data_IF_108525280050
#
_entry.id   IF_108525280050
#
_cell.length_a   1.000
_cell.length_b   1.000
_cell.length_c   1.000
_cell.angle_alpha   90.00
_cell.angle_beta   90.00
_cell.angle_gamma   90.00
#
_symmetry.space_group_name_H-M   'P 1'
#
loop_
_entity.id
_entity.type
_entity.pdbx_description
1 polymer ?
#
# COMPACT_ATOMS: atom_id res chain seq x y z
N UNK A 1 -2.64 -5.01 35.81
CA UNK A 1 -3.28 -4.08 35.34
C UNK A 1 -3.22 -4.26 33.81
N UNK A 2 -3.38 -5.80 32.97
CA UNK A 2 -3.14 -6.36 31.97
C UNK A 2 -4.12 -6.55 31.19
N UNK A 3 -5.88 -6.66 31.95
CA UNK A 3 -6.83 -7.17 31.19
C UNK A 3 -7.99 -6.08 30.73
N UNK A 4 -7.78 -4.77 30.97
CA UNK A 4 -8.46 -3.79 29.97
C UNK A 4 -8.38 -3.35 28.60
N UNK A 5 -6.95 -4.58 27.91
CA UNK A 5 -7.01 -3.71 26.07
C UNK A 5 -7.34 -5.20 25.71
N UNK A 6 -7.81 -6.02 25.62
CA UNK A 6 -8.61 -6.71 25.09
C UNK A 6 -10.01 -6.55 24.77
N UNK A 7 -10.54 -5.71 25.74
CA UNK A 7 -12.04 -5.85 25.07
C UNK A 7 -12.24 -4.88 24.69
N UNK A 8 -11.50 -3.43 24.64
CA UNK A 8 -12.10 -2.38 23.56
C UNK A 8 -11.91 -3.05 22.52
N UNK A 9 -10.96 -3.61 21.76
CA UNK A 9 -11.42 -4.14 20.51
C UNK A 9 -12.74 -4.70 20.09
N UNK A 10 -13.29 -5.47 20.83
CA UNK A 10 -14.53 -6.59 20.62
C UNK A 10 -15.86 -6.16 20.81
N UNK A 11 -15.62 -4.73 21.82
CA UNK A 11 -16.34 -4.04 21.65
C UNK A 11 -17.27 -2.67 20.29
N UNK A 12 -16.02 -2.44 19.53
CA UNK A 12 -16.33 -1.93 18.29
C UNK A 12 -17.29 -3.01 17.16
N UNK A 13 -17.02 -4.24 17.06
CA UNK A 13 -18.15 -5.25 16.80
C UNK A 13 -19.21 -5.62 16.88
N UNK A 14 -19.35 -5.30 18.10
CA UNK A 14 -20.43 -6.03 19.32
C UNK A 14 -21.80 -5.32 18.98
N UNK A 15 -22.06 -3.94 18.61
CA UNK A 15 -22.34 -2.83 18.24
C UNK A 15 -23.40 -3.21 16.86
N UNK A 16 -25.33 -3.99 17.11
CA UNK A 16 -26.04 -4.56 16.00
C UNK A 16 -25.95 -5.09 14.80
N UNK A 17 -26.34 -6.53 15.74
CA UNK A 17 -27.14 -7.53 14.97
C UNK A 17 -28.57 -7.06 14.28
N UNK A 18 -28.68 -6.08 14.06
CA UNK A 18 -30.21 -6.07 13.38
C UNK A 18 -29.68 -5.63 12.36
N UNK A 19 -30.07 -6.25 10.93
CA UNK A 19 -30.06 -6.45 9.88
C UNK A 19 -29.40 -7.13 9.01
N UNK A 20 -29.22 -8.48 8.97
CA UNK A 20 -27.73 -9.42 7.99
C UNK A 20 -28.90 -10.31 7.66
N UNK A 21 -30.35 -10.77 7.11
CA UNK A 21 -30.66 -11.89 6.15
C UNK A 21 -30.17 -11.99 5.00
N UNK A 22 -28.94 -11.11 4.90
CA UNK A 22 -28.31 -11.41 3.79
C UNK A 22 -26.83 -11.42 3.29
N UNK A 23 -26.09 -11.46 4.70
CA UNK A 23 -24.74 -12.11 4.69
C UNK A 23 -24.70 -13.25 4.32
N UNK A 24 -23.63 -13.37 2.91
CA UNK A 24 -23.15 -15.02 2.53
C UNK A 24 -22.74 -15.70 3.78
N UNK A 25 -23.70 -16.99 3.56
CA UNK A 25 -22.97 -17.87 4.54
C UNK A 25 -21.44 -18.39 4.51
N UNK A 26 -20.93 -18.35 5.69
CA UNK A 26 -19.45 -19.09 6.18
C UNK A 26 -18.70 -19.47 4.34
N UNK A 27 -18.29 -19.14 3.69
CA UNK A 27 -17.24 -19.50 2.49
C UNK A 27 -15.99 -18.81 2.66
N UNK A 28 -15.35 -18.65 1.41
CA UNK A 28 -14.35 -18.69 0.77
C UNK A 28 -15.08 -17.96 -0.75
N UNK A 29 -14.45 -16.53 -0.72
CA UNK A 29 -14.80 -15.81 -1.77
C UNK A 29 -13.30 -15.08 -2.67
N UNK A 30 -13.70 -15.24 -4.20
CA UNK A 30 -12.33 -14.23 -4.82
C UNK A 30 -12.48 -12.88 -5.61
N UNK A 31 -11.66 -12.14 -5.24
CA UNK A 31 -11.79 -11.04 -5.50
C UNK A 31 -10.46 -10.47 -6.43
N UNK A 32 -10.90 -10.66 -7.82
CA UNK A 32 -10.30 -9.47 -8.37
C UNK A 32 -10.11 -8.28 -8.88
N UNK A 33 -9.21 -7.51 -8.72
CA UNK A 33 -9.18 -6.10 -8.70
C UNK A 33 -8.03 -5.61 -9.79
N UNK A 34 -8.21 -4.03 -10.42
CA UNK A 34 -7.54 -3.35 -10.03
C UNK A 34 -7.87 -1.73 -10.23
N UNK A 35 -6.47 -0.80 -10.49
CA UNK A 35 -6.71 0.21 -10.28
C UNK A 35 -5.71 1.34 -10.58
N UNK A 36 -5.63 2.59 -9.77
CA UNK A 36 -4.50 3.60 -9.39
C UNK A 36 -4.44 3.87 -8.25
N UNK A 37 -3.00 4.45 -8.11
CA UNK A 37 -2.06 4.20 -6.91
C UNK A 37 -1.76 5.77 -6.97
N UNK A 38 -1.42 6.69 -6.17
CA UNK A 38 -0.75 7.69 -5.43
C UNK A 38 0.41 7.51 -4.40
N UNK A 39 1.55 7.72 -4.75
CA UNK A 39 2.33 7.26 -3.62
C UNK A 39 3.73 8.44 -3.12
N UNK A 40 3.85 7.98 -2.42
CA UNK A 40 4.94 9.25 -1.90
C UNK A 40 6.06 7.96 -0.85
N UNK A 41 7.06 8.99 -0.92
CA UNK A 41 8.46 8.64 -0.02
C UNK A 41 8.23 9.58 1.12
N UNK A 42 7.71 9.40 2.48
CA UNK A 42 8.11 10.57 3.55
C UNK A 42 9.47 9.87 3.71
N UNK A 43 9.94 11.70 4.25
CA UNK A 43 10.99 12.14 4.62
C UNK A 43 12.06 12.63 4.01
N UNK A 44 11.73 12.65 2.40
CA UNK A 44 12.24 13.15 1.71
C UNK A 44 11.96 14.53 1.18
N UNK A 45 10.83 14.61 1.33
CA UNK A 45 10.29 15.76 0.70
C UNK A 45 9.35 16.13 -0.68
N UNK A 46 9.91 14.43 -0.94
CA UNK A 46 9.85 14.03 -2.88
C UNK A 46 8.39 14.65 -3.25
N UNK A 47 7.81 14.83 -4.18
CA UNK A 47 6.07 15.26 -4.41
C UNK A 47 5.57 13.20 -5.01
N UNK A 48 4.50 13.53 -4.35
CA UNK A 48 3.66 12.17 -5.04
C UNK A 48 3.93 11.95 -6.39
N UNK A 49 3.70 10.47 -6.76
CA UNK A 49 3.54 10.08 -8.10
C UNK A 49 2.69 9.41 -8.10
N UNK A 50 1.84 8.86 -9.12
CA UNK A 50 0.45 8.35 -9.75
C UNK A 50 0.84 7.20 -10.57
N UNK A 51 0.32 6.20 -10.37
CA UNK A 51 0.87 4.84 -10.77
C UNK A 51 -0.36 3.72 -10.38
N UNK A 52 0.29 2.60 -10.78
CA UNK A 52 -1.41 1.67 -10.90
C UNK A 52 -1.14 0.06 -10.03
N UNK A 53 -2.03 -0.25 -9.69
CA UNK A 53 -2.28 -1.32 -8.79
C UNK A 53 -3.19 -2.29 -9.47
N UNK A 54 -2.84 -3.92 -9.24
CA UNK A 54 -3.81 -4.79 -9.60
C UNK A 54 -3.69 -6.24 -9.08
N UNK A 55 -4.22 -6.75 -8.27
CA UNK A 55 -4.42 -8.26 -8.10
C UNK A 55 -5.27 -8.84 -8.11
N UNK A 56 -5.41 -9.89 -6.91
CA UNK A 56 -6.37 -10.83 -6.27
C UNK A 56 -6.27 -11.31 -4.98
N UNK A 57 -7.47 -10.93 -4.59
CA UNK A 57 -7.64 -11.83 -2.94
C UNK A 57 -8.65 -12.34 -2.73
N UNK A 58 -8.35 -13.41 -1.63
CA UNK A 58 -9.48 -14.71 -1.21
C UNK A 58 -10.17 -13.43 -0.25
N UNK A 59 -11.06 -13.84 0.28
CA UNK A 59 -11.95 -13.52 1.46
C UNK A 59 -12.87 -14.83 2.12
N UNK A 60 -12.32 -14.92 3.60
CA UNK A 60 -13.11 -15.79 4.64
C UNK A 60 -14.01 -15.19 5.55
N UNK A 61 -15.30 -15.77 4.98
CA UNK A 61 -16.37 -15.10 6.20
C UNK A 61 -16.24 -16.17 7.21
N UNK A 62 -16.12 -15.25 8.51
CA UNK A 62 -16.36 -15.95 9.57
C UNK A 62 -17.82 -16.08 10.28
N UNK A 63 -18.58 -17.50 10.59
CA UNK A 63 -19.16 -18.23 10.59
C UNK A 63 -20.02 -17.80 11.62
N UNK A 64 -19.54 -17.27 12.61
CA UNK A 64 -20.34 -16.95 13.93
C UNK A 64 -19.69 -15.39 14.07
N UNK A 65 -19.15 -14.75 13.50
CA UNK A 65 -19.23 -12.98 13.81
C UNK A 65 -19.52 -11.84 12.57
N UNK A 66 -20.96 -12.33 12.35
CA UNK A 66 -21.67 -11.14 11.36
C UNK A 66 -20.81 -10.00 10.96
N UNK A 67 -20.78 -10.52 9.40
CA UNK A 67 -20.08 -9.58 8.48
C UNK A 67 -18.56 -9.17 8.44
N UNK A 68 -17.74 -10.45 9.58
CA UNK A 68 -16.47 -9.65 9.61
C UNK A 68 -16.01 -11.36 8.81
N UNK A 69 -14.84 -10.56 8.28
CA UNK A 69 -14.09 -11.88 7.10
C UNK A 69 -13.11 -11.60 7.68
N UNK A 70 -11.56 -12.77 7.03
CA UNK A 70 -10.21 -12.49 7.02
C UNK A 70 -10.17 -12.03 5.11
N UNK A 71 -9.37 -11.57 5.00
CA UNK A 71 -8.60 -11.66 3.50
C UNK A 71 -7.21 -11.70 3.73
N UNK A 72 -6.57 -12.36 2.54
CA UNK A 72 -5.27 -12.20 1.95
C UNK A 72 -5.36 -12.02 0.43
N UNK A 73 -4.35 -11.53 0.14
CA UNK A 73 -3.80 -11.10 -1.35
C UNK A 73 -2.79 -11.33 -2.02
N UNK A 74 -2.43 -10.84 -3.45
CA UNK A 74 -1.13 -10.18 -4.19
C UNK A 74 -1.67 -9.53 -4.82
N UNK A 75 -0.95 -8.32 -4.61
CA UNK A 75 -1.02 -7.13 -5.07
C UNK A 75 0.43 -6.90 -5.80
N UNK A 76 -0.04 -6.46 -7.74
CA UNK A 76 0.91 -5.85 -7.93
C UNK A 76 0.88 -4.31 -7.38
N UNK A 77 1.85 -3.45 -7.11
CA UNK A 77 1.85 -2.13 -6.87
C UNK A 77 2.57 -1.50 -7.53
N UNK A 78 2.35 -0.43 -8.33
CA UNK A 78 3.58 0.76 -8.41
C UNK A 78 3.71 2.06 -7.89
N UNK A 79 4.56 1.55 -7.30
CA UNK A 79 4.98 3.04 -6.03
C UNK A 79 6.31 3.40 -6.96
N UNK A 80 6.51 5.32 -6.00
CA UNK A 80 7.41 6.11 -6.74
C UNK A 80 7.40 7.27 -6.37
N UNK A 81 8.14 8.32 -6.56
CA UNK A 81 8.08 9.61 -6.26
C UNK A 81 8.84 10.19 -6.93
N UNK A 82 8.55 11.64 -7.10
CA UNK A 82 9.62 12.47 -8.16
C UNK A 82 9.86 14.07 -7.06
N UNK A 83 10.87 14.56 -7.54
CA UNK A 83 11.16 16.09 -7.31
C UNK A 83 12.01 16.61 -8.25
N UNK A 84 11.41 18.14 -8.16
CA UNK A 84 12.03 19.41 -9.23
C UNK A 84 12.57 20.19 -8.28
N UNK A 85 13.86 20.20 -8.50
CA UNK A 85 14.85 21.47 -7.90
C UNK A 85 15.96 21.87 -8.70
N UNK A 86 16.27 23.48 -8.40
CA UNK A 86 16.96 24.17 -9.17
C UNK A 86 18.56 23.24 -8.61
N UNK A 87 19.44 23.30 -9.48
CA UNK A 87 20.85 22.42 -9.32
C UNK A 87 21.72 23.58 -9.03
N UNK A 88 21.86 24.44 -8.33
CA UNK A 88 23.02 25.66 -8.41
C UNK A 88 24.53 25.32 -8.99
N UNK A 89 24.78 24.40 -8.57
CA UNK A 89 26.12 23.72 -9.65
C UNK A 89 26.11 23.50 -10.99
N UNK A 90 25.17 23.02 -11.35
CA UNK A 90 24.57 22.71 -13.50
C UNK A 90 24.18 23.66 -13.43
N UNK A 91 23.32 24.99 -12.69
CA UNK A 91 22.95 26.34 -13.17
C UNK A 91 21.34 25.46 -13.85
N UNK A 92 20.95 24.94 -13.80
CA UNK A 92 20.01 23.96 -14.73
C UNK A 92 18.86 23.28 -13.46
N UNK A 93 17.62 23.56 -13.71
CA UNK A 93 16.60 22.71 -13.70
C UNK A 93 16.99 21.30 -13.13
N UNK A 94 16.99 20.08 -12.52
CA UNK A 94 16.97 18.96 -12.00
C UNK A 94 15.83 18.38 -11.77
N UNK A 95 15.22 17.19 -12.58
CA UNK A 95 13.99 16.52 -11.79
C UNK A 95 14.71 14.83 -11.73
N UNK A 96 14.34 14.43 -10.34
CA UNK A 96 14.50 13.71 -9.84
C UNK A 96 13.29 12.55 -9.91
N UNK A 97 13.17 11.63 -10.61
CA UNK A 97 12.19 10.11 -10.72
C UNK A 97 12.43 8.95 -10.01
N UNK A 98 11.46 8.42 -9.24
CA UNK A 98 11.79 7.12 -8.83
C UNK A 98 10.35 6.15 -9.33
N UNK A 99 10.42 5.27 -9.82
CA UNK A 99 9.63 4.16 -10.05
C UNK A 99 10.07 2.61 -9.16
N UNK A 100 9.32 2.15 -8.59
CA UNK A 100 9.24 1.04 -7.99
C UNK A 100 7.87 0.11 -8.24
N UNK A 101 8.23 -1.19 -8.55
CA UNK A 101 7.04 -2.45 -8.87
C UNK A 101 7.30 -2.93 -7.81
N UNK A 102 6.22 -3.77 -7.05
CA UNK A 102 6.30 -4.56 -5.76
C UNK A 102 5.16 -4.89 -6.04
N UNK A 103 5.59 -6.78 -5.72
CA UNK A 103 4.93 -7.84 -5.10
C UNK A 103 4.39 -7.38 -3.69
N UNK A 104 3.36 -7.07 -3.20
CA UNK A 104 2.76 -7.01 -2.01
C UNK A 104 1.58 -7.93 -1.52
N UNK A 105 1.84 -8.60 -0.34
CA UNK A 105 1.01 -9.27 0.66
C UNK A 105 0.13 -8.86 1.40
N UNK A 106 -1.16 -8.49 1.35
CA UNK A 106 -1.79 -7.75 2.18
C UNK A 106 -2.54 -9.00 3.25
N UNK A 107 -2.45 -8.67 4.33
CA UNK A 107 -3.64 -9.78 5.59
C UNK A 107 -3.93 -8.83 6.05
N UNK A 108 -5.52 -8.66 6.28
CA UNK A 108 -6.15 -8.15 6.76
C UNK A 108 -7.66 -8.86 7.19
N UNK A 109 -8.27 -8.31 8.50
CA UNK A 109 -9.51 -8.24 8.98
C UNK A 109 -10.52 -7.50 8.20
N UNK A 110 -11.35 -7.46 7.78
CA UNK A 110 -12.47 -7.10 7.00
C UNK A 110 -13.76 -7.24 7.99
N UNK A 111 -14.59 -5.52 7.89
CA UNK A 111 -16.11 -5.85 8.50
C UNK A 111 -16.75 -5.19 6.97
N UNK A 112 -17.57 -6.01 6.73
CA UNK A 112 -19.02 -6.15 5.55
C UNK A 112 -20.14 -5.82 6.48
N UNK A 113 -21.21 -4.72 5.93
CA UNK A 113 -22.28 -3.77 6.26
C UNK A 113 -23.23 -4.16 5.52
N UNK A 114 -24.66 -4.62 5.35
CA UNK A 114 -25.25 -4.74 4.14
C UNK A 114 -26.46 -3.64 4.38
N UNK A 115 -26.42 -1.85 3.62
CA UNK A 115 -27.04 -1.46 3.62
C UNK A 115 -28.48 -1.96 2.80
N UNK A 116 -28.56 -2.88 1.78
CA UNK A 116 -29.46 -3.21 1.46
C UNK A 116 -29.33 -4.42 0.56
N UNK A 117 -30.03 -4.75 0.11
CA UNK A 117 -29.60 -6.16 -0.78
C UNK A 117 -28.39 -6.20 -2.13
N UNK A 118 -28.59 -4.93 -2.59
CA UNK A 118 -27.43 -4.91 -3.56
C UNK A 118 -26.82 -3.92 -3.17
N UNK A 119 -26.60 -2.88 -2.05
CA UNK A 119 -25.44 -2.17 -1.91
C UNK A 119 -25.23 -2.48 -0.79
N UNK A 120 -23.72 -2.98 -0.27
CA UNK A 120 -23.05 -3.07 1.07
C UNK A 120 -21.83 -2.13 0.99
N UNK A 121 -21.18 -1.60 2.13
CA UNK A 121 -19.65 -1.18 2.60
C UNK A 121 -19.13 -2.02 3.33
N UNK A 122 -18.07 -1.82 3.03
CA UNK A 122 -16.68 -2.21 3.74
C UNK A 122 -15.54 -1.58 4.44
N UNK A 123 -15.13 -1.94 5.33
CA UNK A 123 -13.63 -1.39 6.30
C UNK A 123 -13.20 -3.10 6.01
N UNK A 124 -11.31 -2.63 5.98
CA UNK A 124 -10.72 -3.57 6.07
C UNK A 124 -9.50 -3.19 6.79
N UNK A 125 -8.31 -3.46 7.71
CA UNK A 125 -7.63 -3.41 8.11
C UNK A 125 -6.35 -4.41 8.71
N UNK A 126 -5.40 -4.44 8.36
CA UNK A 126 -4.22 -5.01 8.60
C UNK A 126 -2.64 -5.20 8.03
N UNK A 127 -1.71 -5.77 8.60
CA UNK A 127 -0.50 -5.55 7.67
C UNK A 127 -0.42 -5.76 6.24
N UNK A 128 0.51 -5.49 6.07
CA UNK A 128 1.43 -6.06 4.88
C UNK A 128 2.80 -6.26 4.62
N UNK A 129 3.03 -7.31 3.75
CA UNK A 129 4.38 -7.23 3.38
C UNK A 129 4.45 -7.31 2.01
N UNK A 130 5.68 -6.45 1.63
CA UNK A 130 6.01 -6.37 0.01
C UNK A 130 7.56 -6.69 -0.47
N UNK A 131 8.00 -6.92 -1.60
CA UNK A 131 8.92 -7.32 -1.96
C UNK A 131 9.12 -6.15 -3.45
N UNK A 132 10.12 -5.63 -3.11
CA UNK A 132 10.49 -5.40 -4.71
C UNK A 132 10.94 -5.81 -5.61
N UNK A 133 10.63 -5.80 -7.13
CA UNK A 133 10.80 -6.43 -8.24
C UNK A 133 11.77 -5.57 -9.04
N UNK A 134 11.32 -4.90 -9.54
CA UNK A 134 12.08 -3.89 -10.30
C UNK A 134 11.57 -2.62 -9.41
N UNK A 135 12.84 -1.62 -9.85
CA UNK A 135 12.99 -0.05 -9.35
C UNK A 135 13.77 0.35 -10.09
N UNK A 136 13.25 1.66 -11.11
CA UNK A 136 14.31 2.51 -12.03
C UNK A 136 14.28 3.78 -10.97
N UNK A 137 15.55 4.67 -11.11
CA UNK A 137 15.59 6.16 -10.89
C UNK A 137 15.96 6.86 -12.35
N UNK A 138 15.70 7.80 -12.56
CA UNK A 138 16.31 8.89 -13.77
C UNK A 138 16.26 10.15 -12.78
N UNK A 139 17.52 10.85 -12.94
CA UNK A 139 17.87 12.09 -13.34
C UNK A 139 17.58 12.74 -14.49
N UNK A 140 16.87 13.96 -14.31
CA UNK A 140 16.51 14.18 -15.96
C UNK A 140 16.80 15.68 -15.50
N UNK A 141 17.81 16.90 -16.44
CA UNK A 141 18.30 17.81 -16.65
C UNK A 141 17.73 18.72 -18.11
N UNK A 142 17.83 19.82 -17.75
CA UNK A 142 17.10 20.42 -19.21
C UNK A 142 18.02 20.70 -20.32
N UNK A 143 19.55 20.64 -19.70
CA UNK A 143 20.65 20.61 -20.98
C UNK A 143 21.40 19.60 -20.45
N UNK A 144 21.67 18.65 -20.07
CA UNK A 144 22.37 17.70 -19.73
C UNK A 144 21.62 16.28 -20.48
N UNK A 145 22.84 15.32 -20.63
CA UNK A 145 22.12 13.56 -20.96
C UNK A 145 20.83 13.42 -19.75
N UNK A 146 20.20 12.91 -19.55
CA UNK A 146 19.73 12.03 -18.36
C UNK A 146 20.40 10.95 -17.93
N UNK A 147 20.29 11.05 -16.32
CA UNK A 147 21.07 9.99 -16.11
C UNK A 147 20.29 8.80 -15.43
N UNK A 148 20.68 7.29 -15.83
CA UNK A 148 19.64 6.34 -15.12
C UNK A 148 20.21 5.34 -14.28
N UNK A 149 19.82 5.27 -13.17
CA UNK A 149 20.28 4.75 -12.06
C UNK A 149 19.02 3.28 -11.34
N UNK A 150 19.78 2.51 -10.72
CA UNK A 150 18.93 1.27 -10.54
C UNK A 150 18.72 1.78 -8.79
N UNK A 151 17.06 1.23 -9.38
CA UNK A 151 16.48 1.74 -7.05
C UNK A 151 16.48 0.71 -5.73
N UNK A 152 16.46 -0.82 -6.63
CA UNK A 152 17.23 -1.63 -5.44
C UNK A 152 18.13 -2.05 -6.11
N UNK A 153 18.97 -2.60 -5.23
CA UNK A 153 20.52 -3.11 -5.20
C UNK A 153 21.59 -3.10 -4.17
N UNK A 154 22.52 -4.16 -4.29
CA UNK A 154 24.05 -4.01 -3.55
C UNK A 154 24.40 -2.11 -3.70
N UNK A 155 24.60 -2.43 -4.88
CA UNK A 155 25.17 -0.70 -5.42
C UNK A 155 24.28 0.22 -5.50
N UNK A 156 24.55 1.40 -5.28
CA UNK A 156 24.15 2.64 -5.44
C UNK A 156 23.22 3.17 -6.20
N UNK A 157 22.49 3.94 -5.25
CA UNK A 157 21.15 5.32 -5.69
C UNK A 157 22.16 6.14 -5.73
N UNK A 158 23.85 6.67 -5.80
CA UNK A 158 24.64 7.45 -6.06
C UNK A 158 25.65 7.43 -6.00
N UNK A 159 26.50 6.76 -7.03
CA UNK A 159 27.94 6.73 -7.17
C UNK A 159 27.66 5.48 -6.25
N UNK A 160 29.37 5.62 -5.30
CA UNK A 160 29.71 4.54 -4.52
C UNK A 160 28.39 3.62 -3.51
N UNK A 161 27.57 4.02 -3.56
CA UNK A 161 26.97 4.07 -2.13
C UNK A 161 25.48 3.03 -2.16
N UNK A 162 25.18 2.34 -0.90
CA UNK A 162 24.46 1.30 -1.37
C UNK A 162 22.95 1.53 -1.18
N UNK A 163 21.92 1.18 -2.00
CA UNK A 163 20.99 1.58 -2.29
C UNK A 163 19.63 1.03 -1.74
N UNK A 164 18.47 1.39 -2.06
CA UNK A 164 16.83 0.86 -0.81
C UNK A 164 16.79 -0.61 -1.18
N UNK A 165 16.52 -0.91 0.17
CA UNK A 165 16.07 -2.41 -0.19
C UNK A 165 15.40 -2.94 -0.16
N UNK A 166 14.89 -4.18 -0.75
CA UNK A 166 13.19 -4.20 -1.35
C UNK A 166 12.18 -4.94 -0.97
N UNK A 167 12.57 -5.87 1.06
CA UNK A 167 11.57 -5.45 2.08
C UNK A 167 11.16 -4.31 2.44
N UNK A 168 9.72 -4.32 2.36
CA UNK A 168 8.86 -3.33 3.02
C UNK A 168 8.08 -3.62 3.39
N UNK A 169 7.53 -3.16 4.54
CA UNK A 169 6.26 -3.88 5.38
C UNK A 169 5.29 -2.38 6.05
N UNK A 170 4.25 -2.96 6.53
CA UNK A 170 3.59 -1.79 6.71
C UNK A 170 1.93 -1.78 7.04
N UNK A 171 1.05 -1.14 7.38
CA UNK A 171 -0.34 -1.51 7.81
C UNK A 171 -0.92 -0.54 6.98
N UNK A 172 -2.24 -0.89 6.16
CA UNK A 172 -2.97 -0.82 5.31
C UNK A 172 -4.52 -0.69 5.73
N UNK A 173 -5.36 0.08 5.42
CA UNK A 173 -6.02 -0.32 5.23
C UNK A 173 -7.07 0.34 4.29
N UNK A 174 -8.52 0.15 4.39
CA UNK A 174 -9.19 -0.33 2.84
C UNK A 174 -10.58 0.22 3.41
N UNK A 175 -11.48 1.36 2.39
CA UNK A 175 -12.94 1.27 2.49
C UNK A 175 -13.45 1.05 1.44
N UNK A 176 -14.47 0.65 1.37
CA UNK A 176 -15.43 0.51 0.17
C UNK A 176 -17.09 0.08 0.07
N UNK A 177 -17.36 0.07 -1.33
CA UNK A 177 -18.42 -0.19 -1.11
C UNK A 177 -18.63 -1.23 -2.36
N UNK A 178 -19.70 -2.29 -2.03
CA UNK A 178 -19.98 -3.16 -3.12
C UNK A 178 -21.54 -2.69 -3.37
N UNK A 179 -21.50 -3.53 -5.09
CA UNK A 179 -22.55 -3.21 -5.67
C UNK A 179 -23.24 -4.75 -6.06
N UNK A 180 -24.22 -5.39 -5.65
CA UNK A 180 -24.87 -6.52 -5.63
C UNK A 180 -23.68 -8.07 -5.63
N UNK A 181 -23.07 -7.19 -4.41
CA UNK A 181 -21.74 -8.58 -3.35
C UNK A 181 -21.09 -8.87 -4.71
N UNK A 182 -21.07 -7.98 -5.91
CA UNK A 182 -20.06 -8.75 -7.18
C UNK A 182 -18.95 -7.61 -7.48
N UNK A 183 -19.61 -5.88 -7.28
CA UNK A 183 -18.58 -5.22 -8.22
C UNK A 183 -18.26 -4.42 -6.88
N UNK A 184 -17.05 -4.13 -6.51
CA UNK A 184 -16.25 -3.16 -5.68
C UNK A 184 -15.67 -1.88 -5.64
N UNK A 185 -15.93 -1.21 -5.02
CA UNK A 185 -15.01 -0.05 -5.35
C UNK A 185 -14.39 1.16 -4.16
N UNK A 186 -13.11 0.92 -4.02
CA UNK A 186 -12.36 0.46 -3.03
C UNK A 186 -11.36 1.81 -2.82
N UNK A 187 -11.67 2.49 -1.60
CA UNK A 187 -10.36 3.36 -1.39
C UNK A 187 -9.22 2.39 -0.38
N UNK A 188 -7.69 3.16 -0.44
CA UNK A 188 -6.90 2.60 0.24
C UNK A 188 -5.88 3.24 0.78
N UNK A 189 -5.06 2.92 1.50
CA UNK A 189 -4.09 3.65 2.21
C UNK A 189 -3.32 2.79 3.04
N UNK A 190 -1.81 2.63 2.69
CA UNK A 190 -0.90 1.66 3.09
C UNK A 190 0.25 2.58 3.63
N UNK A 191 0.67 2.42 4.93
CA UNK A 191 1.31 3.08 5.93
C UNK A 191 2.65 1.98 6.27
N UNK A 192 3.70 2.46 5.38
CA UNK A 192 4.73 1.81 5.28
C UNK A 192 5.41 2.23 6.56
N UNK A 193 6.07 1.09 6.94
CA UNK A 193 6.65 1.44 8.71
C UNK A 193 8.33 1.28 8.85
N UNK A 194 8.44 0.09 7.95
CA UNK A 194 10.26 -0.49 7.40
C UNK A 194 10.84 1.06 7.09
N UNK A 195 12.16 1.40 7.46
CA UNK A 195 13.39 1.93 6.32
C UNK A 195 13.80 1.37 5.91
N UNK A 196 13.31 1.84 4.12
CA UNK A 196 13.55 1.23 2.91
C UNK A 196 15.36 1.49 3.04
N UNK A 197 15.82 2.62 3.33
CA UNK A 197 17.51 2.20 3.42
C UNK A 197 17.89 1.04 3.78
N UNK A 198 18.90 0.77 2.76
CA UNK A 198 20.19 -0.42 3.36
C UNK A 198 20.69 0.03 5.11
N UNK A 199 21.40 -1.02 5.56
CA UNK A 199 21.59 -0.59 7.24
C UNK A 199 23.25 0.00 6.47
N UNK A 200 23.73 -0.31 6.01
CA UNK A 200 24.90 0.33 5.70
C UNK A 200 25.12 1.80 5.38
N UNK A 201 23.86 1.97 4.65
CA UNK A 201 23.92 3.40 3.83
C UNK A 201 23.19 4.39 4.96
N UNK A 202 22.62 3.62 6.23
CA UNK A 202 22.06 4.14 7.43
C UNK A 202 23.46 4.69 7.90
N UNK A 203 24.33 3.39 8.68
CA UNK A 203 25.12 3.71 9.35
C UNK A 203 26.23 4.67 8.96
N UNK A 204 26.71 4.91 7.15
CA UNK A 204 27.25 5.80 6.66
C UNK A 204 26.96 7.32 7.24
N UNK A 205 25.62 7.28 7.40
CA UNK A 205 24.54 8.75 7.27
C UNK A 205 23.36 8.47 8.40
N UNK A 206 24.31 8.86 9.59
CA UNK A 206 23.28 8.35 11.40
C UNK A 206 22.44 10.16 10.96
N UNK A 207 22.64 10.99 10.69
CA UNK A 207 21.53 11.66 10.57
C UNK A 207 20.24 11.97 9.44
N UNK A 208 19.89 11.52 8.77
CA UNK A 208 19.31 11.33 7.70
C UNK A 208 17.93 10.51 8.11
N UNK A 209 16.60 11.20 7.76
CA UNK A 209 15.35 10.56 8.32
C UNK A 209 15.49 9.75 7.78
N UNK A 210 14.11 8.37 8.08
CA UNK A 210 13.87 7.31 8.50
C UNK A 210 13.01 7.29 6.46
N UNK A 211 13.27 7.01 5.48
CA UNK A 211 12.81 6.47 4.29
C UNK A 211 12.12 5.39 4.46
N UNK A 212 10.30 6.00 3.86
CA UNK A 212 9.33 5.35 4.14
C UNK A 212 7.75 5.26 3.55
N UNK A 213 7.63 4.39 2.76
CA UNK A 213 6.76 3.98 1.65
C UNK A 213 5.38 4.62 2.21
N UNK A 214 4.90 5.58 1.71
CA UNK A 214 3.25 5.61 1.46
C UNK A 214 2.17 5.36 -0.07
N UNK A 215 0.98 5.06 0.22
CA UNK A 215 0.59 4.70 -0.73
C UNK A 215 -1.17 4.98 -0.65
N UNK A 216 -1.62 5.75 -1.58
CA UNK A 216 -2.63 5.70 -1.30
C UNK A 216 -3.71 4.66 -3.13
N UNK A 217 -4.58 4.04 -2.68
CA UNK A 217 -5.14 3.56 -4.22
C UNK A 217 -7.16 3.92 -3.92
N UNK A 218 -6.75 3.64 -5.54
CA UNK A 218 -8.53 3.45 -5.50
C UNK A 218 -8.67 2.42 -6.59
N UNK A 219 -9.27 1.64 -6.21
CA UNK A 219 -9.46 0.26 -7.47
C UNK A 219 -11.02 -0.30 -7.14
N UNK A 220 -11.36 -0.67 -8.61
CA UNK A 220 -12.11 -1.71 -8.67
C UNK A 220 -12.26 -2.72 -9.22
N UNK A 221 -12.75 -3.50 -8.19
CA UNK A 221 -13.04 -4.90 -7.62
C UNK A 221 -14.21 -5.69 -8.41
N UNK A 222 -14.05 -7.20 -8.81
CA UNK A 222 -15.14 -7.96 -8.91
C UNK A 222 -14.90 -9.65 -8.17
N UNK A 223 -15.81 -9.76 -7.69
CA UNK A 223 -16.40 -11.03 -7.04
C UNK A 223 -16.66 -11.87 -7.63
N UNK A 224 -16.40 -13.30 -7.71
CA UNK A 224 -16.62 -14.40 -8.25
C UNK A 224 -17.68 -15.45 -6.99
#
# INVERSE_FOLDING_TARGET
MKKFRTIALATLFAGNAMALDNVPESGFSWVGFAGMTVSNLKSAGLDPKMGVTFGAKVEYMLPSAYGTYLSAGIDWVHKGARDTYFNPTLNTDETFKVQAHYLEIPIHVGYRYNISDELGVYGEFGPYFAVGVTGKGKNKYEDLPDEHFMWFGKKYMWGNQKGIQRFDCGIGFRVGAEYKNMYSLTFGYDWGITDIYVDDYRTANPGLPKLKNRNMSLTFGYRF
#
